data_IF_530680944514
#
_entry.id   IF_530680944514
#
_cell.length_a   1.000
_cell.length_b   1.000
_cell.length_c   1.000
_cell.angle_alpha   90.00
_cell.angle_beta   90.00
_cell.angle_gamma   90.00
#
_symmetry.space_group_name_H-M   'P 1'
#
loop_
_entity.id
_entity.type
_entity.pdbx_description
1 polymer ?
#
# COMPACT_ATOMS: atom_id res chain seq x y z
N UNK A 1 10.99 -1.29 -15.26
CA UNK A 1 10.18 -0.38 -15.09
C UNK A 1 10.11 -0.27 -13.82
N UNK A 2 9.73 0.93 -13.21
CA UNK A 2 9.41 1.00 -11.57
C UNK A 2 7.98 1.57 -11.47
N UNK A 3 6.57 1.27 -11.24
CA UNK A 3 5.53 2.15 -11.45
C UNK A 3 5.05 2.44 -10.16
N UNK A 4 4.35 3.70 -9.93
CA UNK A 4 3.61 4.06 -8.50
C UNK A 4 1.95 4.09 -9.13
N UNK A 5 1.37 3.31 -7.95
CA UNK A 5 -0.32 4.03 -7.86
C UNK A 5 -0.68 4.41 -6.46
N UNK A 6 -0.40 5.61 -6.65
CA UNK A 6 -0.66 6.50 -5.10
C UNK A 6 -2.12 6.90 -5.15
N UNK A 7 -3.16 7.29 -4.03
CA UNK A 7 -4.05 7.84 -4.01
C UNK A 7 -4.12 8.88 -3.47
N UNK A 8 -4.75 9.91 -3.95
CA UNK A 8 -5.30 11.33 -3.46
C UNK A 8 -6.21 11.81 -2.24
N UNK A 9 -6.85 10.73 -2.02
CA UNK A 9 -7.67 10.39 -0.93
C UNK A 9 -7.53 8.98 0.34
N UNK A 10 -7.30 9.58 1.38
CA UNK A 10 -7.03 8.36 2.63
C UNK A 10 -7.97 6.87 2.32
N UNK A 11 -8.89 7.29 2.22
CA UNK A 11 -10.57 6.35 2.12
C UNK A 11 -10.83 6.35 0.51
N UNK A 12 -10.69 4.75 0.03
CA UNK A 12 -10.97 4.14 -1.05
C UNK A 12 -11.24 5.64 -2.16
N UNK A 13 -9.58 6.08 -2.77
CA UNK A 13 -9.49 6.52 -3.80
C UNK A 13 -9.62 5.66 -5.01
N UNK A 14 -10.38 4.41 -5.18
CA UNK A 14 -9.60 3.49 -5.83
C UNK A 14 -8.71 3.20 -6.71
N UNK A 15 -7.61 3.31 -5.67
CA UNK A 15 -6.17 2.86 -6.49
C UNK A 15 -6.00 1.16 -6.64
N UNK A 16 -6.85 0.46 -5.56
CA UNK A 16 -6.70 -0.60 -5.86
C UNK A 16 -7.15 -1.77 -7.01
N UNK A 17 -8.26 -0.95 -7.93
CA UNK A 17 -9.15 -1.08 -8.93
C UNK A 17 -8.06 -0.86 -10.17
N UNK A 18 -7.82 0.49 -9.86
CA UNK A 18 -7.31 0.88 -11.00
C UNK A 18 -5.66 0.19 -11.00
N UNK A 19 -4.88 -0.10 -9.97
CA UNK A 19 -3.85 -1.05 -9.67
C UNK A 19 -3.83 -2.36 -10.12
N UNK A 20 -5.46 -3.05 -10.04
CA UNK A 20 -5.64 -4.42 -10.38
C UNK A 20 -5.55 -3.99 -12.01
N UNK A 21 -6.62 -3.35 -12.62
CA UNK A 21 -6.57 -3.41 -14.23
C UNK A 21 -5.03 -3.18 -14.81
N UNK A 22 -4.30 -2.80 -13.83
CA UNK A 22 -2.84 -2.41 -14.51
C UNK A 22 -1.82 -3.36 -14.29
N UNK A 23 -1.96 -3.87 -13.65
CA UNK A 23 -1.45 -5.24 -13.44
C UNK A 23 -1.91 -6.29 -14.41
N UNK A 24 -2.99 -6.29 -15.15
CA UNK A 24 -3.87 -7.49 -15.76
C UNK A 24 -4.01 -6.84 -16.66
N UNK A 25 -3.09 -5.67 -17.47
CA UNK A 25 -2.77 -4.78 -18.59
C UNK A 25 -1.29 -5.50 -19.06
N UNK A 26 -0.54 -5.15 -18.17
CA UNK A 26 1.09 -5.73 -18.14
C UNK A 26 1.01 -7.15 -18.23
N UNK A 27 0.30 -8.20 -17.66
CA UNK A 27 0.33 -9.67 -17.84
C UNK A 27 -0.29 -9.88 -19.32
N UNK A 28 -0.86 -9.27 -19.72
CA UNK A 28 -1.40 -9.81 -21.03
C UNK A 28 -0.35 -9.39 -21.87
N UNK A 29 0.28 -8.13 -22.22
CA UNK A 29 1.50 -7.60 -22.47
C UNK A 29 2.68 -8.34 -22.37
N UNK A 30 2.72 -9.52 -21.51
CA UNK A 30 3.67 -10.68 -21.35
C UNK A 30 4.77 -10.21 -20.92
N UNK A 31 4.57 -9.19 -20.11
CA UNK A 31 5.28 -8.26 -19.23
C UNK A 31 5.91 -8.94 -17.85
N UNK A 32 7.12 -9.30 -17.15
CA UNK A 32 7.36 -9.88 -16.07
C UNK A 32 7.06 -8.99 -14.82
N UNK A 33 5.92 -9.14 -14.64
CA UNK A 33 5.48 -8.20 -13.51
C UNK A 33 5.20 -8.17 -12.00
N UNK A 34 5.57 -7.39 -11.49
CA UNK A 34 5.66 -7.95 -9.86
C UNK A 34 4.93 -6.79 -8.96
N UNK A 35 3.69 -7.20 -8.87
CA UNK A 35 3.07 -5.92 -7.68
C UNK A 35 3.34 -6.75 -6.30
N UNK A 36 3.40 -4.94 -5.48
CA UNK A 36 3.58 -4.70 -4.65
C UNK A 36 2.69 -4.12 -3.61
N UNK A 37 2.71 -3.72 -2.25
CA UNK A 37 1.95 -3.35 -1.21
C UNK A 37 2.60 -2.99 -0.18
N UNK A 38 3.89 -1.82 0.19
CA UNK A 38 3.96 -1.45 0.99
C UNK A 38 3.70 -1.47 2.38
N UNK A 39 2.73 -1.33 2.57
CA UNK A 39 2.12 -1.09 4.08
C UNK A 39 0.66 -1.53 3.53
N UNK A 40 -0.08 -2.31 4.44
CA UNK A 40 -1.86 -2.17 4.28
C UNK A 40 -2.09 -2.47 5.92
N UNK A 41 -3.48 -1.86 5.89
CA UNK A 41 -4.37 -2.43 7.07
C UNK A 41 -6.18 -2.38 7.08
N UNK A 42 -6.20 -3.46 7.53
CA UNK A 42 -7.81 -3.69 7.61
C UNK A 42 -8.25 -3.15 9.52
N UNK A 43 -9.44 -3.01 9.04
CA UNK A 43 -10.35 -2.78 10.05
C UNK A 43 -11.44 -3.40 10.55
N UNK A 44 -10.92 -4.19 11.75
CA UNK A 44 -11.80 -5.49 12.31
C UNK A 44 -13.56 -5.19 12.04
N UNK A 45 -13.89 -4.04 12.16
CA UNK A 45 -15.34 -4.01 11.85
C UNK A 45 -16.17 -3.74 10.37
N UNK A 46 -14.95 -2.74 9.75
CA UNK A 46 -15.64 -2.85 8.60
C UNK A 46 -15.07 -4.13 6.97
N UNK A 47 -13.69 -4.62 7.63
CA UNK A 47 -13.10 -5.92 6.94
C UNK A 47 -13.69 -6.95 7.52
N UNK A 48 -14.41 -7.38 8.81
CA UNK A 48 -14.32 -8.31 9.19
C UNK A 48 -14.72 -9.62 8.63
N UNK A 49 -14.98 -9.86 7.84
CA UNK A 49 -14.77 -11.37 7.17
C UNK A 49 -13.74 -11.62 6.31
N UNK A 50 -12.80 -10.43 5.87
CA UNK A 50 -11.59 -10.72 5.32
C UNK A 50 -10.39 -11.53 6.89
N UNK A 51 -10.23 -9.83 8.43
CA UNK A 51 -9.73 -10.27 9.08
C UNK A 51 -10.33 -11.91 9.85
N UNK A 52 -11.22 -12.22 9.63
CA UNK A 52 -11.66 -13.61 10.35
C UNK A 52 -11.17 -14.76 9.53
N UNK A 53 -11.24 -14.34 8.45
CA UNK A 53 -10.68 -15.35 7.41
C UNK A 53 -9.18 -15.61 7.22
N UNK A 54 -8.27 -14.21 7.04
CA UNK A 54 -6.78 -14.70 7.59
C UNK A 54 -6.95 -15.08 8.93
N UNK A 55 -7.66 -14.20 9.70
CA UNK A 55 -6.83 -14.93 10.85
C UNK A 55 -7.34 -16.90 10.88
N UNK A 56 -8.05 -16.81 10.85
CA UNK A 56 -8.52 -18.59 10.23
C UNK A 56 -7.32 -19.19 10.27
N UNK A 57 -6.76 -18.79 9.20
CA UNK A 57 -5.26 -19.30 8.98
C UNK A 57 -3.92 -19.19 9.40
N UNK A 58 -4.22 -18.79 10.83
CA UNK A 58 -2.98 -17.94 11.54
C UNK A 58 -2.43 -16.82 11.05
N UNK A 59 -2.83 -16.11 10.16
CA UNK A 59 -2.29 -14.97 8.79
C UNK A 59 -2.83 -14.00 9.29
N UNK A 60 -2.30 -12.77 8.75
CA UNK A 60 -2.58 -11.44 8.79
C UNK A 60 -2.59 -10.66 7.04
N UNK A 61 -3.76 -10.47 6.25
CA UNK A 61 -2.96 -10.03 5.23
C UNK A 61 -4.82 -8.93 4.92
N UNK A 62 -4.44 -8.30 3.36
CA UNK A 62 -5.16 -7.57 3.45
C UNK A 62 -5.91 -7.81 1.86
N UNK A 63 -7.10 -7.66 1.67
CA UNK A 63 -7.63 -8.20 0.13
C UNK A 63 -7.11 -7.32 -1.24
N UNK A 64 -6.71 -6.27 -0.55
CA UNK A 64 -5.94 -5.51 -1.89
C UNK A 64 -4.78 -6.26 -2.54
N UNK A 65 -3.64 -6.72 -1.45
CA UNK A 65 -2.84 -7.66 -1.70
C UNK A 65 -2.89 -8.81 -2.68
N UNK A 66 -4.41 -9.80 -2.10
CA UNK A 66 -4.88 -10.56 -2.62
C UNK A 66 -5.51 -10.52 -4.21
N UNK A 67 -6.21 -9.12 -4.22
CA UNK A 67 -6.33 -8.98 -5.66
C UNK A 67 -5.30 -8.72 -6.67
N UNK A 68 -4.55 -7.97 -6.19
CA UNK A 68 -2.91 -7.39 -6.74
C UNK A 68 -2.60 -8.81 -7.51
N UNK A 69 -2.24 -10.10 -6.38
CA UNK A 69 -1.66 -11.14 -7.08
C UNK A 69 -2.25 -11.61 -8.26
N UNK A 70 -3.51 -12.27 -7.76
CA UNK A 70 -4.41 -12.72 -8.87
C UNK A 70 -4.75 -11.87 -10.15
N UNK A 71 -4.67 -10.75 -10.00
CA UNK A 71 -4.42 -9.98 -11.39
C UNK A 71 -2.98 -10.13 -12.30
N UNK A 72 -2.03 -10.32 -11.37
CA UNK A 72 -0.79 -10.41 -11.97
C UNK A 72 -0.41 -11.79 -12.24
N UNK A 73 -1.46 -12.83 -11.60
CA UNK A 73 -0.82 -14.31 -11.84
C UNK A 73 0.16 -15.00 -11.02
N UNK A 74 0.30 -14.54 -9.88
CA UNK A 74 1.45 -14.34 -9.33
C UNK A 74 1.46 -15.20 -8.06
N UNK A 75 1.93 -16.65 -8.44
CA UNK A 75 1.79 -17.40 -6.72
C UNK A 75 2.44 -17.02 -5.54
N UNK A 76 3.47 -15.76 -5.53
CA UNK A 76 4.23 -15.15 -4.23
C UNK A 76 2.92 -14.98 -3.26
N UNK A 77 3.62 -15.31 -1.98
CA UNK A 77 2.76 -15.05 -0.88
C UNK A 77 2.46 -13.75 -0.69
N UNK A 78 1.43 -13.76 0.01
CA UNK A 78 0.89 -11.93 0.13
C UNK A 78 1.91 -11.01 1.64
N UNK A 79 2.67 -11.89 2.29
CA UNK A 79 3.62 -11.23 3.33
C UNK A 79 4.66 -11.20 2.86
N UNK A 80 5.05 -11.83 1.49
CA UNK A 80 6.38 -11.24 0.91
C UNK A 80 6.06 -9.73 0.22
N UNK A 81 4.71 -9.65 -0.24
CA UNK A 81 4.60 -8.52 -1.10
C UNK A 81 3.98 -7.42 -0.84
N UNK A 82 3.22 -7.78 0.74
CA UNK A 82 2.67 -7.05 1.66
C UNK A 82 3.64 -6.93 3.03
N UNK A 83 4.67 -6.77 3.42
CA UNK A 83 5.69 -6.63 4.39
C UNK A 83 5.20 -6.29 5.87
N UNK A 84 3.97 -5.14 5.58
CA UNK A 84 3.55 -4.76 6.82
C UNK A 84 1.74 -4.39 6.55
N UNK A 85 1.79 -5.14 7.99
CA UNK A 85 0.26 -5.09 7.71
C UNK A 85 -0.38 -5.15 9.42
N UNK A 86 -0.89 -3.31 9.33
CA UNK A 86 -1.86 -3.03 10.60
C UNK A 86 -3.59 -3.38 10.99
N UNK A 87 -3.73 -4.31 11.81
CA UNK A 87 -5.10 -4.30 12.82
C UNK A 87 -5.95 -3.38 13.39
N UNK A 88 -6.62 -2.87 12.50
CA UNK A 88 -7.46 -1.66 13.52
C UNK A 88 -9.15 -1.85 13.89
N UNK A 89 -9.31 -1.45 15.38
CA UNK A 89 -10.31 -1.02 15.79
C UNK A 89 -11.18 0.00 15.46
N UNK A 90 -12.25 0.34 15.32
CA UNK A 90 -12.39 1.83 15.50
C UNK A 90 -13.01 1.94 17.30
N UNK A 91 -12.55 3.34 17.55
CA UNK A 91 -12.59 3.72 18.65
C UNK A 91 -13.18 5.23 18.92
N UNK A 92 -14.51 5.30 18.63
CA UNK A 92 -15.08 6.86 18.62
C UNK A 92 -14.88 7.84 19.49
N UNK A 93 -14.23 8.66 19.14
CA UNK A 93 -14.34 9.76 20.83
C UNK A 93 -13.06 9.71 21.31
N UNK A 94 -11.94 8.98 20.73
CA UNK A 94 -10.85 8.41 21.27
C UNK A 94 -9.69 8.87 20.37
N UNK A 95 -8.06 8.79 20.44
CA UNK A 95 -7.21 8.92 19.75
C UNK A 95 -6.39 7.95 20.26
N UNK A 96 -5.76 6.93 19.65
CA UNK A 96 -5.22 5.94 19.55
C UNK A 96 -3.62 5.65 19.60
N UNK A 97 -2.93 4.90 20.40
CA UNK A 97 -1.81 5.72 20.74
C UNK A 97 -0.42 5.82 19.80
N UNK A 98 -1.09 5.80 18.06
CA UNK A 98 -0.92 6.18 16.71
C UNK A 98 -0.87 7.26 16.69
N UNK A 99 -1.37 8.54 17.25
CA UNK A 99 -2.13 9.44 16.90
C UNK A 99 -3.68 9.45 16.29
N UNK A 100 -4.43 8.49 15.65
CA UNK A 100 -5.10 8.37 14.89
C UNK A 100 -6.39 8.39 15.68
N UNK A 101 -7.43 9.61 15.14
CA UNK A 101 -8.44 9.85 16.05
C UNK A 101 -9.64 8.50 15.29
N UNK A 102 -10.76 8.43 16.44
CA UNK A 102 -11.64 7.09 16.18
C UNK A 102 -11.39 6.05 15.82
N UNK A 103 -10.23 5.52 16.10
CA UNK A 103 -9.97 4.31 15.62
C UNK A 103 -8.41 3.98 16.70
N UNK A 104 -7.83 2.67 16.99
CA UNK A 104 -6.74 2.16 17.73
C UNK A 104 -6.21 0.99 16.47
N UNK A 105 -5.19 1.09 16.40
CA UNK A 105 -4.35 0.23 16.42
C UNK A 105 -4.62 -1.49 17.19
N UNK A 106 -4.32 -2.40 17.03
CA UNK A 106 -4.50 -3.68 18.12
C UNK A 106 -3.14 -4.23 17.75
N UNK A 107 -2.78 -4.67 16.35
CA UNK A 107 -1.88 -5.76 15.97
C UNK A 107 -1.38 -5.23 14.94
N UNK A 108 0.12 -5.63 15.01
CA UNK A 108 0.65 -5.35 13.52
C UNK A 108 1.43 -6.58 12.90
N UNK A 109 1.87 -7.34 11.64
CA UNK A 109 2.23 -7.85 11.16
C UNK A 109 3.54 -7.94 10.62
N UNK A 110 4.60 -8.12 10.91
CA UNK A 110 5.97 -7.50 10.29
C UNK A 110 6.84 -8.74 9.65
N UNK A 111 6.75 -8.83 8.12
CA UNK A 111 7.45 -9.75 7.19
C UNK A 111 9.19 -9.69 7.84
N UNK A 112 9.51 -10.69 8.16
CA UNK A 112 11.28 -10.26 8.53
C UNK A 112 11.80 -11.58 7.64
N UNK A 113 13.53 -11.26 7.59
CA UNK A 113 14.38 -12.35 6.60
C UNK A 113 13.94 -14.06 7.26
N UNK A 114 13.48 -14.06 8.58
CA UNK A 114 13.07 -15.69 9.39
C UNK A 114 11.42 -15.49 9.60
N UNK A 115 10.66 -14.77 8.98
CA UNK A 115 9.15 -15.07 9.45
C UNK A 115 8.20 -14.18 9.49
N UNK A 116 6.90 -14.00 9.81
CA UNK A 116 6.22 -13.08 10.69
C UNK A 116 6.40 -12.70 11.90
N UNK A 117 6.64 -11.44 12.43
CA UNK A 117 6.86 -10.75 13.60
C UNK A 117 5.51 -10.18 13.86
N UNK A 118 5.48 -9.98 15.05
CA UNK A 118 4.23 -9.71 15.36
C UNK A 118 4.40 -8.35 16.73
N UNK A 119 3.33 -7.41 16.29
CA UNK A 119 3.71 -6.42 17.76
C UNK A 119 2.13 -5.83 18.16
N UNK A 120 1.85 -5.81 19.30
CA UNK A 120 0.82 -5.97 20.11
C UNK A 120 0.44 -4.26 20.44
N UNK A 121 -0.25 -3.53 20.86
CA UNK A 121 -1.28 -2.65 21.17
C UNK A 121 -1.21 -2.77 22.93
N UNK A 122 -0.21 -3.00 24.13
CA UNK A 122 -0.50 -3.41 25.10
C UNK A 122 -1.61 -2.15 25.74
N UNK A 123 -1.53 -1.47 25.55
CA UNK A 123 -2.97 0.04 25.75
C UNK A 123 -4.29 -0.60 25.67
N UNK A 124 -4.42 -1.54 24.93
CA UNK A 124 -5.94 -1.90 24.85
C UNK A 124 -5.87 -3.63 25.15
N UNK A 125 -7.28 -4.13 25.52
CA UNK A 125 -7.41 -5.42 25.17
C UNK A 125 -7.70 -6.01 23.92
N UNK A 126 -6.91 -7.03 23.54
CA UNK A 126 -7.22 -7.98 22.49
C UNK A 126 -7.54 -8.50 22.47
N UNK A 127 -9.53 -8.84 22.01
CA UNK A 127 -9.88 -9.79 21.47
C UNK A 127 -9.59 -11.00 21.53
N UNK A 128 -10.36 -12.24 22.70
CA UNK A 128 -10.02 -13.14 22.83
C UNK A 128 -9.79 -14.14 21.56
N UNK A 129 -10.74 -14.15 20.69
CA UNK A 129 -10.76 -14.92 19.57
C UNK A 129 -9.38 -14.56 18.72
N UNK A 130 -8.90 -13.09 18.46
CA UNK A 130 -7.45 -12.78 17.72
C UNK A 130 -6.38 -13.29 18.95
N UNK A 131 -6.19 -12.92 19.76
CA UNK A 131 -5.33 -14.31 20.87
C UNK A 131 -5.20 -15.77 20.18
N UNK A 132 -5.91 -16.46 20.37
CA UNK A 132 -6.24 -17.63 19.70
C UNK A 132 -5.88 -17.82 18.27
N UNK A 133 -6.53 -17.00 17.36
CA UNK A 133 -6.29 -17.47 16.05
C UNK A 133 -5.20 -16.96 15.96
N UNK A 134 -4.28 -16.06 16.09
CA UNK A 134 -2.90 -15.77 15.60
C UNK A 134 -2.44 -15.55 16.71
N UNK A 135 -0.60 -15.97 16.14
CA UNK A 135 0.43 -16.32 16.81
C UNK A 135 1.09 -15.31 17.83
N UNK A 136 0.18 -14.76 18.65
CA UNK A 136 0.65 -13.63 19.15
C UNK A 136 1.48 -13.75 20.57
N UNK A 137 1.67 -15.06 20.89
CA UNK A 137 2.05 -15.65 22.11
C UNK A 137 3.54 -14.94 22.86
N UNK A 138 4.34 -14.65 21.48
CA UNK A 138 6.07 -13.96 21.88
C UNK A 138 5.64 -12.70 21.23
N UNK A 139 4.72 -11.93 20.40
CA UNK A 139 4.53 -10.83 20.23
C UNK A 139 5.63 -9.79 21.05
N UNK A 140 6.39 -9.00 20.68
CA UNK A 140 6.51 -7.46 20.90
C UNK A 140 5.09 -6.57 21.32
N UNK A 141 5.16 -6.53 22.72
CA UNK A 141 4.45 -5.66 23.56
C UNK A 141 4.42 -4.47 23.00
N UNK A 142 3.53 -3.33 22.72
CA UNK A 142 4.07 -2.05 22.98
C UNK A 142 2.94 -1.06 23.19
N UNK A 143 3.15 -0.21 24.93
CA UNK A 143 2.24 0.33 25.67
C UNK A 143 2.60 1.98 25.54
N UNK A 144 3.34 2.80 24.27
CA UNK A 144 3.83 3.78 24.27
C UNK A 144 4.41 4.34 22.82
N UNK A 145 4.33 5.90 22.49
CA UNK A 145 4.69 6.20 21.49
C UNK A 145 6.14 5.64 21.23
N UNK A 146 6.99 5.97 22.46
CA UNK A 146 7.85 5.73 21.98
C UNK A 146 8.63 3.91 21.87
N UNK A 147 7.96 2.89 22.64
CA UNK A 147 8.24 1.61 22.62
C UNK A 147 7.79 1.42 21.11
N UNK A 148 6.42 2.17 20.44
CA UNK A 148 6.06 2.24 18.84
C UNK A 148 6.97 2.12 18.01
N UNK A 149 7.80 3.46 18.34
CA UNK A 149 9.32 3.90 17.61
C UNK A 149 9.95 3.28 17.57
N UNK A 150 10.42 2.20 18.65
CA UNK A 150 11.21 1.22 18.73
C UNK A 150 11.51 0.16 18.00
N UNK A 151 9.96 -0.27 17.82
CA UNK A 151 9.05 -1.81 17.00
C UNK A 151 9.20 -1.38 15.85
N UNK A 152 9.28 0.12 15.22
CA UNK A 152 9.19 0.67 13.86
C UNK A 152 10.79 1.04 13.33
N UNK A 153 11.65 0.69 14.26
CA UNK A 153 12.83 1.07 14.18
C UNK A 153 13.52 -0.45 13.85
N UNK A 154 13.33 -0.85 14.59
CA UNK A 154 13.90 -2.64 14.50
C UNK A 154 13.19 -3.66 13.52
N UNK A 155 11.96 -3.41 13.19
CA UNK A 155 11.20 -4.09 12.04
C UNK A 155 10.88 -3.69 11.19
N UNK A 156 9.71 -2.49 10.78
CA UNK A 156 9.60 -2.13 9.93
C UNK A 156 10.23 -1.38 9.15
N UNK A 157 10.77 -0.97 9.42
CA UNK A 157 11.72 -0.12 8.25
C UNK A 157 12.82 -0.88 7.81
N UNK A 158 13.82 -1.99 8.49
CA UNK A 158 14.07 -2.87 8.02
C UNK A 158 13.64 -3.76 6.94
N UNK A 159 12.42 -4.28 7.35
CA UNK A 159 10.88 -5.12 6.55
C UNK A 159 10.72 -4.23 5.13
N UNK A 160 10.67 -2.81 5.18
CA UNK A 160 10.78 -1.72 3.80
C UNK A 160 12.18 -1.71 3.10
N UNK A 161 12.81 -1.62 3.50
CA UNK A 161 14.39 -1.92 2.94
C UNK A 161 14.76 -2.56 2.50
N UNK A 162 14.18 -4.08 2.60
CA UNK A 162 14.15 -5.60 1.49
C UNK A 162 13.13 -5.40 0.80
N UNK A 163 11.69 -4.90 1.30
CA UNK A 163 10.93 -4.55 -0.16
C UNK A 163 11.26 -3.54 -1.02
N UNK A 164 12.06 -2.89 -0.43
CA UNK A 164 12.46 -1.51 -1.65
C UNK A 164 13.60 -2.70 -2.37
N UNK A 165 14.92 -3.28 -1.98
CA UNK A 165 15.60 -4.18 -3.08
C UNK A 165 14.69 -5.06 -3.93
N UNK A 166 13.72 -5.78 -3.55
CA UNK A 166 12.88 -6.51 -4.02
C UNK A 166 12.12 -5.59 -5.49
N UNK A 167 11.56 -3.96 -4.86
CA UNK A 167 11.08 -3.76 -5.93
C UNK A 167 12.14 -3.24 -6.90
N UNK A 168 13.00 -3.02 -6.62
CA UNK A 168 14.22 -2.43 -7.38
C UNK A 168 14.50 -3.95 -8.23
N UNK A 169 15.23 -4.83 -7.94
CA UNK A 169 15.24 -5.84 -8.68
C UNK A 169 14.24 -6.58 -10.09
N UNK A 170 13.17 -6.08 -9.43
CA UNK A 170 12.17 -6.16 -10.10
C UNK A 170 11.60 -5.25 -11.54
N UNK A 171 12.08 -4.02 -11.40
CA UNK A 171 12.30 -2.97 -12.06
C UNK A 171 13.41 -3.49 -12.68
N UNK A 172 14.52 -3.70 -12.45
CA UNK A 172 15.26 -3.56 -13.44
C UNK A 172 15.35 -5.48 -14.38
N UNK A 173 14.53 -6.10 -13.71
CA UNK A 173 14.10 -7.59 -14.94
C UNK A 173 12.85 -7.37 -15.57
N UNK A 174 12.01 -6.42 -15.14
CA UNK A 174 10.76 -6.33 -16.15
C UNK A 174 9.94 -4.79 -15.66
N UNK A 175 8.51 -5.45 -14.78
CA UNK A 175 7.73 -4.20 -14.11
C UNK A 175 7.93 -4.70 -12.89
N UNK A 176 8.29 -3.76 -11.70
CA UNK A 176 7.36 -3.30 -10.48
C UNK A 176 6.39 -2.41 -10.53
N UNK A 177 5.42 -3.08 -10.26
CA UNK A 177 4.13 -2.29 -9.56
C UNK A 177 3.84 -1.93 -8.27
N UNK A 178 3.83 -1.08 -7.75
CA UNK A 178 3.77 -0.66 -6.20
C UNK A 178 2.52 0.47 -6.12
N UNK A 179 1.34 -0.55 -5.13
CA UNK A 179 0.44 0.33 -4.85
C UNK A 179 0.88 0.76 -3.13
N UNK A 180 0.18 2.30 -3.31
CA UNK A 180 0.53 3.09 -1.84
C UNK A 180 -0.49 2.62 -1.00
N UNK A 181 -0.61 2.71 0.10
CA UNK A 181 -1.39 2.49 1.63
C UNK A 181 -1.51 4.04 1.85
N UNK A 182 -3.06 4.54 2.00
CA UNK A 182 -3.57 5.76 2.03
C UNK A 182 -3.39 6.42 1.03
N UNK A 183 -3.04 7.79 1.20
CA UNK A 183 -2.65 9.14 0.70
C UNK A 183 -1.13 8.99 0.77
N UNK A 184 -0.06 8.13 1.13
CA UNK A 184 1.14 8.06 0.93
C UNK A 184 1.46 8.45 -0.56
N UNK A 185 2.62 9.66 -0.57
CA UNK A 185 2.79 10.57 -1.86
C UNK A 185 4.03 9.13 -2.61
N UNK A 186 5.20 7.96 -1.47
CA UNK A 186 6.17 7.83 -1.75
C UNK A 186 6.24 6.50 -0.66
N UNK A 187 5.92 5.47 -0.76
CA UNK A 187 5.94 4.53 0.45
C UNK A 187 7.55 3.70 0.64
N UNK A 188 8.35 3.78 -0.12
CA UNK A 188 9.41 3.31 -0.81
C UNK A 188 10.90 4.47 -0.95
N UNK A 189 11.12 4.97 0.28
CA UNK A 189 11.95 6.13 0.17
C UNK A 189 13.29 6.09 -0.70
N UNK A 190 13.60 4.78 -0.70
CA UNK A 190 14.76 4.29 -1.62
C UNK A 190 14.55 4.12 -2.83
N UNK A 191 13.22 3.71 -3.51
CA UNK A 191 12.95 3.66 -4.24
C UNK A 191 12.34 4.64 -5.23
N UNK A 192 13.39 5.01 -6.74
CA UNK A 192 12.66 5.86 -7.77
C UNK A 192 11.64 5.65 -8.80
N UNK A 193 10.32 5.92 -8.68
CA UNK A 193 9.76 5.41 -9.26
C UNK A 193 9.85 6.45 -11.31
N UNK A 194 9.51 5.75 -11.88
CA UNK A 194 9.84 5.89 -13.55
C UNK A 194 8.28 6.75 -14.17
N UNK A 195 7.26 6.50 -13.46
CA UNK A 195 5.73 6.93 -13.50
C UNK A 195 5.42 6.81 -12.13
N UNK A 196 4.17 7.88 -11.83
CA UNK A 196 3.37 7.83 -10.81
C UNK A 196 1.75 8.16 -11.56
N UNK A 197 0.74 7.33 -11.27
CA UNK A 197 -0.85 7.21 -11.62
C UNK A 197 -1.16 7.43 -9.79
N UNK A 198 -1.60 8.83 -9.82
CA UNK A 198 -2.13 9.50 -8.66
C UNK A 198 -4.15 9.24 -9.02
N UNK A 199 -4.55 8.18 -7.83
CA UNK A 199 -6.06 8.28 -8.38
C UNK A 199 -6.80 8.66 -7.55
N UNK A 200 -7.92 9.44 -7.76
CA UNK A 200 -9.08 10.16 -6.98
C UNK A 200 -10.57 9.36 -7.40
N UNK A 201 -11.36 9.71 -6.40
CA UNK A 201 -13.14 9.39 -7.39
C UNK A 201 -13.12 9.74 -8.80
N UNK A 202 -13.17 8.94 -10.09
CA UNK A 202 -14.00 9.62 -10.52
C UNK A 202 -12.42 10.17 -12.40
N UNK A 203 -11.23 9.94 -11.54
CA UNK A 203 -10.31 10.33 -12.01
C UNK A 203 -8.84 10.11 -11.98
N UNK A 204 -7.95 9.73 -12.76
CA UNK A 204 -6.36 9.39 -12.52
C UNK A 204 -5.99 10.64 -13.31
N UNK A 205 -4.79 11.30 -12.65
CA UNK A 205 -3.24 12.01 -13.43
C UNK A 205 -2.22 11.19 -12.91
N UNK A 206 -1.42 11.41 -14.08
CA UNK A 206 -0.16 10.58 -14.78
C UNK A 206 0.86 11.76 -14.35
N UNK A 207 1.75 11.72 -13.32
CA UNK A 207 3.15 12.45 -13.25
C UNK A 207 4.50 11.50 -13.61
N UNK A 208 5.50 12.46 -14.22
CA UNK A 208 6.78 11.94 -14.28
C UNK A 208 7.89 11.35 -13.38
N UNK A 209 8.46 9.95 -13.26
CA UNK A 209 8.69 10.28 -11.96
C UNK A 209 9.73 10.69 -11.27
N UNK A 210 10.70 11.72 -12.37
CA UNK A 210 11.85 12.33 -12.01
C UNK A 210 11.29 13.61 -10.68
N UNK A 211 10.23 14.34 -11.74
CA UNK A 211 9.11 15.66 -11.14
C UNK A 211 8.54 15.07 -9.96
N UNK A 212 8.38 13.70 -9.69
CA UNK A 212 7.66 13.25 -8.47
C UNK A 212 8.18 13.48 -7.61
N UNK A 213 9.65 12.82 -7.25
CA UNK A 213 10.56 12.68 -6.65
C UNK A 213 11.25 14.41 -6.14
N UNK A 214 11.38 14.96 -6.99
CA UNK A 214 11.94 16.17 -6.67
C UNK A 214 11.02 17.14 -5.84
N UNK A 215 9.69 16.96 -5.98
CA UNK A 215 8.94 17.39 -5.70
C UNK A 215 8.52 16.84 -4.20
N UNK A 216 8.48 15.51 -3.71
CA UNK A 216 8.61 14.98 -2.82
C UNK A 216 9.68 15.59 -1.76
N UNK A 217 10.82 15.38 -1.93
CA UNK A 217 11.73 16.11 -1.49
C UNK A 217 11.85 17.31 -0.91
N UNK A 218 11.17 18.66 -2.23
CA UNK A 218 10.94 19.65 -1.43
C UNK A 218 9.68 19.60 -0.78
N UNK A 219 8.97 18.90 -0.36
CA UNK A 219 7.46 18.65 0.52
C UNK A 219 8.32 18.24 1.77
N UNK A 220 8.96 17.55 1.71
CA UNK A 220 9.89 16.67 3.08
C UNK A 220 10.49 17.77 4.36
N UNK A 221 10.87 18.79 3.44
CA UNK A 221 11.66 19.89 4.06
C UNK A 221 10.75 21.04 5.05
N UNK A 222 9.72 20.89 5.14
CA UNK A 222 8.56 21.52 5.80
C UNK A 222 9.06 21.42 7.09
N UNK A 223 8.01 21.87 7.99
CA UNK A 223 8.02 22.03 9.66
C UNK A 223 7.56 21.54 10.76
N UNK A 224 7.01 19.80 9.68
CA UNK A 224 6.63 18.41 10.28
C UNK A 224 7.64 17.44 10.35
N UNK A 225 8.63 17.85 10.80
CA UNK A 225 9.98 16.90 11.13
C UNK A 225 9.82 15.87 11.78
N UNK A 226 8.64 15.60 12.14
CA UNK A 226 8.23 14.13 12.79
C UNK A 226 7.01 13.25 12.02
N UNK A 227 6.86 13.79 10.91
CA UNK A 227 6.06 13.17 9.94
C UNK A 227 6.96 12.07 8.83
N UNK A 228 7.08 10.85 8.96
CA UNK A 228 8.28 10.02 8.11
C UNK A 228 7.77 9.58 7.04
N UNK A 229 6.33 9.98 6.40
CA UNK A 229 5.43 9.66 5.18
C UNK A 229 4.76 11.18 4.90
N UNK A 230 5.25 11.49 3.55
CA UNK A 230 4.75 12.88 2.48
C UNK A 230 3.59 12.06 2.12
N UNK A 231 2.30 12.98 2.53
CA UNK A 231 1.07 13.34 1.80
C UNK A 231 1.06 13.62 -0.34
N UNK A 232 0.16 12.68 -0.47
CA UNK A 232 -0.18 13.19 -2.08
C UNK A 232 -0.17 14.12 -2.50
N UNK A 233 -1.22 14.97 -1.52
CA UNK A 233 -1.55 16.26 -1.51
C UNK A 233 -0.46 17.05 -1.84
N UNK A 234 0.28 17.38 -0.65
CA UNK A 234 1.45 18.36 -0.93
C UNK A 234 2.31 18.19 -1.75
N UNK A 235 2.38 16.62 -2.44
CA UNK A 235 3.39 16.25 -3.96
C UNK A 235 3.17 17.31 -5.29
N UNK A 236 1.06 17.14 -5.17
CA UNK A 236 0.66 17.52 -6.09
C UNK A 236 0.28 19.02 -6.27
N UNK A 237 0.53 19.52 -4.97
CA UNK A 237 0.39 20.94 -5.06
C UNK A 237 1.19 21.37 -5.97
N UNK A 238 2.69 21.03 -5.89
CA UNK A 238 3.78 21.58 -6.63
C UNK A 238 3.82 20.99 -7.84
N UNK A 239 3.14 20.29 -8.85
CA UNK A 239 3.39 19.58 -10.13
C UNK A 239 1.97 19.40 -10.96
N UNK A 240 2.08 19.95 -12.44
CA UNK A 240 1.10 20.07 -12.87
C UNK A 240 1.14 18.26 -13.46
N UNK A 241 0.22 17.40 -13.60
CA UNK A 241 0.45 16.61 -14.19
C UNK A 241 0.43 16.30 -15.99
N UNK A 242 1.37 15.65 -16.54
CA UNK A 242 1.66 14.72 -17.61
C UNK A 242 0.12 14.93 -18.09
N UNK A 243 -0.75 13.60 -18.02
CA UNK A 243 -1.74 13.77 -18.46
C UNK A 243 -2.98 13.50 -17.50
N UNK A 244 -4.19 13.86 -17.75
CA UNK A 244 -5.23 13.80 -16.68
C UNK A 244 -6.65 12.50 -17.33
N UNK A 245 -7.34 11.70 -17.29
CA UNK A 245 -7.99 10.95 -17.31
C UNK A 245 -9.29 10.92 -16.97
N UNK A 246 -10.16 10.58 -16.92
CA UNK A 246 -11.53 10.21 -16.90
C UNK A 246 -11.94 9.26 -16.33
N UNK A 247 -11.94 8.56 -14.70
CA UNK A 247 -12.66 7.11 -14.54
C UNK A 247 -13.86 6.93 -14.33
N UNK A 248 -14.10 6.05 -15.40
CA UNK A 248 -15.83 5.93 -15.34
C UNK A 248 -15.65 4.89 -14.08
N UNK A 249 -16.96 5.01 -13.35
CA UNK A 249 -17.74 4.03 -12.41
C UNK A 249 -17.72 2.42 -13.62
N UNK A 250 -17.61 1.18 -12.49
CA UNK A 250 -17.55 0.19 -13.18
C UNK A 250 -18.51 -0.57 -12.05
N UNK A 251 -19.06 -1.61 -12.43
CA UNK A 251 -20.15 -2.47 -11.93
C UNK A 251 -19.81 -3.58 -10.87
N UNK A 252 -20.09 -3.78 -9.97
CA UNK A 252 -19.46 -5.28 -9.40
C UNK A 252 -18.92 -6.26 -10.23
N UNK A 253 -19.36 -6.47 -11.02
CA UNK A 253 -19.20 -7.23 -12.12
C UNK A 253 -17.56 -7.01 -12.82
N UNK A 254 -17.71 -5.51 -13.80
CA UNK A 254 -16.42 -5.19 -14.20
C UNK A 254 -15.80 -4.95 -13.42
N UNK A 255 -15.75 -4.96 -11.81
CA UNK A 255 -14.50 -4.85 -10.54
C UNK A 255 -13.98 -5.66 -10.49
N UNK A 256 -14.56 -6.61 -10.54
CA UNK A 256 -14.40 -8.32 -10.23
C UNK A 256 -13.48 -8.61 -11.14
N UNK A 257 -13.45 -8.51 -12.52
CA UNK A 257 -12.71 -9.03 -14.11
C UNK A 257 -11.60 -7.94 -14.31
N UNK A 258 -10.29 -8.07 -14.08
CA UNK A 258 -9.11 -7.51 -13.76
C UNK A 258 -8.57 -6.87 -15.96
N UNK A 259 -9.02 -7.59 -16.61
CA UNK A 259 -9.28 -7.85 -17.84
C UNK A 259 -10.47 -6.57 -18.10
N UNK A 260 -11.48 -6.82 -17.56
CA UNK A 260 -12.66 -5.64 -17.83
C UNK A 260 -11.75 -4.34 -17.09
N UNK A 261 -11.12 -4.13 -16.19
CA UNK A 261 -11.13 -2.89 -16.16
C UNK A 261 -9.75 -2.50 -16.86
N UNK A 262 -8.96 -3.00 -17.26
CA UNK A 262 -7.52 -3.14 -17.95
C UNK A 262 -7.72 -2.33 -18.85
N UNK A 263 -9.38 -3.05 -20.03
CA UNK A 263 -9.85 -2.46 -20.60
C UNK A 263 -11.01 -1.22 -21.07
N UNK A 264 -11.35 -0.53 -19.23
CA UNK A 264 -12.39 0.41 -19.26
C UNK A 264 -11.35 1.49 -18.80
N UNK A 265 -10.34 1.30 -18.62
CA UNK A 265 -8.78 2.26 -17.85
C UNK A 265 -7.30 2.36 -19.28
N UNK A 266 -7.64 1.60 -20.15
CA UNK A 266 -6.79 1.76 -21.25
C UNK A 266 -5.82 3.01 -21.71
N UNK A 267 -6.99 4.03 -21.63
CA UNK A 267 -5.89 5.22 -22.09
C UNK A 267 -5.03 6.34 -20.72
N UNK A 268 -5.52 5.85 -19.18
CA UNK A 268 -5.32 6.42 -18.77
C UNK A 268 -3.61 5.14 -18.42
N UNK A 269 -3.65 3.90 -18.84
CA UNK A 269 -2.58 2.73 -19.02
C UNK A 269 -1.72 3.41 -19.95
N UNK A 270 -2.14 3.49 -20.96
CA UNK A 270 -0.94 3.80 -22.64
C UNK A 270 -0.50 4.84 -21.96
N UNK A 271 -0.70 6.00 -21.41
CA UNK A 271 -0.24 7.61 -20.90
C UNK A 271 0.89 7.59 -19.81
N UNK A 272 0.60 6.38 -18.67
CA UNK A 272 1.37 5.88 -17.37
C UNK A 272 2.48 5.15 -17.70
N UNK A 273 2.54 4.27 -18.72
CA UNK A 273 3.65 3.21 -19.30
C UNK A 273 4.30 4.56 -20.51
N UNK A 274 3.85 5.41 -21.67
CA UNK A 274 4.35 6.46 -22.21
C UNK A 274 5.13 7.59 -21.27
N UNK A 275 5.03 7.66 -20.29
CA UNK A 275 5.98 8.53 -18.99
C UNK A 275 6.80 7.49 -18.63
N UNK A 276 6.61 6.58 -18.31
CA UNK A 276 7.52 5.47 -17.62
C UNK A 276 8.67 5.64 -19.23
N UNK A 277 8.63 5.04 -20.48
CA UNK A 277 9.25 5.15 -21.23
C UNK A 277 10.25 5.98 -21.73
N UNK A 278 9.46 7.02 -21.73
CA UNK A 278 9.95 8.52 -22.00
C UNK A 278 11.22 9.17 -21.33
N UNK A 279 12.02 8.54 -20.77
CA UNK A 279 13.43 8.76 -20.54
C UNK A 279 14.32 9.77 -21.66
#
# INVERSE_FOLDING_TARGET
MRLLVAGADPVDAGKTTFAVGLAARLRADGEGTRVFKPRAGNDRWFDHDDVRQAAGDSRLYGKDIDRLLRAADSDASHETRNPIHRLWRPTPGETGLLGESGRTFLVDRVRTADGDEWVVNDTVEIPSRLREDLPLADARQVDSVRAVNDAMADLHLPALDRLSEDVRSAGDAGVALVESYGDVATPLREVSFDAVAVVDPGRCRVYGGDRWALAREAATGGRDEGTLEVRVERVTEMLDPLSTHDLRPLTDEERADPDAVASAYSAAYDDLLGAAGGR
#
